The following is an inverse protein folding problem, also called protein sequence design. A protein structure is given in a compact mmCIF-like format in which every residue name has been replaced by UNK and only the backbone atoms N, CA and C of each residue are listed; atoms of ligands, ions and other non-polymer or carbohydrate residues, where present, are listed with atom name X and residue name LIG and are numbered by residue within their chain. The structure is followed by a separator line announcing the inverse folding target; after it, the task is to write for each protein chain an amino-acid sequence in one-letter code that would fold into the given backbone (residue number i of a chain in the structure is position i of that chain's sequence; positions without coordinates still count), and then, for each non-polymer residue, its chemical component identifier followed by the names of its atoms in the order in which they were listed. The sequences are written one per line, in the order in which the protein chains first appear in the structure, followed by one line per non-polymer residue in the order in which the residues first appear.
data_IF_167565286300
#
_entry.id   IF_167565286300
#
_cell.length_a   1.000
_cell.length_b   1.000
_cell.length_c   1.000
_cell.angle_alpha   90.00
_cell.angle_beta   90.00
_cell.angle_gamma   90.00
#
_symmetry.space_group_name_H-M   'P 1'
#
loop_
_entity.id
_entity.type
_entity.pdbx_description
1 polymer ?
#
# COMPACT_ATOMS: atom_id res chain seq x y z
N UNK A 1 28.07 -27.20 -29.54
CA UNK A 1 29.38 -26.79 -28.20
C UNK A 1 29.97 -25.25 -29.05
N UNK A 2 29.73 -24.56 -27.86
CA UNK A 2 29.88 -24.37 -26.49
C UNK A 2 29.11 -22.73 -25.96
N UNK A 3 28.66 -22.38 -24.83
CA UNK A 3 28.41 -22.98 -23.62
C UNK A 3 28.20 -21.75 -22.96
N UNK A 4 27.03 -22.13 -22.01
CA UNK A 4 26.84 -21.36 -20.69
C UNK A 4 27.07 -20.14 -20.71
N UNK A 5 25.88 -18.87 -20.36
CA UNK A 5 26.21 -18.13 -19.43
C UNK A 5 25.04 -17.55 -19.03
N UNK A 6 24.49 -17.93 -17.95
CA UNK A 6 23.90 -17.55 -16.90
C UNK A 6 22.31 -17.29 -16.76
N UNK A 7 21.44 -18.12 -16.58
CA UNK A 7 20.05 -18.14 -16.15
C UNK A 7 20.34 -17.51 -14.34
N UNK A 8 19.91 -16.40 -14.13
CA UNK A 8 19.85 -15.71 -13.02
C UNK A 8 18.81 -15.05 -12.97
N UNK A 9 17.29 -15.46 -13.09
CA UNK A 9 16.10 -15.06 -11.98
C UNK A 9 15.69 -13.62 -12.44
N UNK A 10 15.76 -13.37 -13.65
CA UNK A 10 15.22 -11.87 -14.07
C UNK A 10 13.90 -11.92 -14.09
N UNK A 11 13.26 -11.87 -13.04
CA UNK A 11 11.55 -13.02 -12.73
C UNK A 11 10.82 -11.85 -13.18
N UNK A 12 10.18 -12.70 -14.25
CA UNK A 12 8.39 -11.70 -14.72
C UNK A 12 7.93 -11.23 -13.39
N UNK A 13 7.75 -11.61 -12.00
CA UNK A 13 7.48 -11.13 -10.69
C UNK A 13 8.07 -9.16 -11.37
N UNK A 14 9.02 -8.91 -11.48
CA UNK A 14 9.72 -7.60 -11.08
C UNK A 14 8.45 -6.32 -12.09
N UNK A 15 8.41 -7.36 -13.54
CA UNK A 15 7.72 -5.98 -14.13
C UNK A 15 6.51 -5.74 -14.44
N UNK A 16 5.82 -7.00 -13.85
CA UNK A 16 4.21 -7.37 -13.03
C UNK A 16 4.33 -6.49 -12.06
N UNK A 17 5.12 -6.35 -11.07
CA UNK A 17 5.17 -5.83 -9.57
C UNK A 17 5.10 -4.61 -10.35
N UNK A 18 5.88 -3.93 -11.29
CA UNK A 18 6.04 -2.38 -11.72
C UNK A 18 4.53 -1.64 -11.97
N UNK A 19 4.24 -2.78 -13.07
CA UNK A 19 2.74 -2.54 -13.80
C UNK A 19 1.71 -2.03 -12.94
N UNK A 20 1.43 -3.10 -11.84
CA UNK A 20 0.33 -3.32 -10.66
C UNK A 20 0.92 -1.67 -10.08
N UNK A 21 1.73 -1.09 -9.79
CA UNK A 21 2.31 0.08 -8.77
C UNK A 21 1.96 1.20 -9.44
N UNK A 22 2.12 1.28 -10.94
CA UNK A 22 1.71 2.53 -11.53
C UNK A 22 0.61 2.37 -11.61
N UNK A 23 -0.52 1.87 -12.02
CA UNK A 23 -1.91 1.66 -11.87
C UNK A 23 -2.20 2.26 -10.45
N UNK A 24 -1.79 2.09 -9.40
CA UNK A 24 -2.27 2.39 -8.27
C UNK A 24 -1.67 3.50 -7.69
N UNK A 25 -1.41 4.57 -8.36
CA UNK A 25 -0.76 5.94 -8.12
C UNK A 25 -2.33 6.89 -8.27
N UNK A 26 -3.33 6.62 -8.26
CA UNK A 26 -4.59 7.09 -8.20
C UNK A 26 -5.04 6.88 -7.35
N UNK A 27 -4.87 6.00 -6.23
CA UNK A 27 -5.53 5.57 -4.89
C UNK A 27 -5.01 5.89 -3.82
N UNK A 28 -4.49 7.44 -4.47
CA UNK A 28 -3.73 8.64 -2.89
C UNK A 28 -4.99 9.35 -2.41
N UNK A 29 -5.44 9.17 -0.88
CA UNK A 29 -6.28 9.98 -0.49
C UNK A 29 -5.50 10.56 0.46
N UNK A 30 -5.90 11.86 0.26
CA UNK A 30 -5.22 13.04 1.07
C UNK A 30 -6.06 12.66 2.79
N UNK A 31 -4.91 12.54 3.96
CA UNK A 31 -5.58 13.15 5.42
C UNK A 31 -6.03 14.40 5.33
N UNK A 32 -6.79 14.43 5.89
CA UNK A 32 -7.49 15.70 6.23
C UNK A 32 -7.96 15.91 8.08
N UNK A 33 -7.69 16.63 8.56
CA UNK A 33 -7.67 16.71 10.01
C UNK A 33 -7.94 18.39 10.27
N UNK A 34 -9.27 19.03 10.08
CA UNK A 34 -9.50 20.08 10.35
C UNK A 34 -8.83 21.12 9.88
N UNK A 35 -9.64 20.26 8.14
CA UNK A 35 -9.58 21.22 7.10
C UNK A 35 -7.52 21.10 7.06
N UNK A 36 -6.78 21.07 8.02
CA UNK A 36 -5.16 20.79 7.44
C UNK A 36 -4.75 19.35 6.67
N UNK A 37 -3.72 19.67 5.67
CA UNK A 37 -3.10 18.37 5.19
C UNK A 37 -2.66 17.57 6.53
N UNK A 38 -3.03 16.75 6.60
CA UNK A 38 -2.35 15.88 7.48
C UNK A 38 -1.78 14.63 7.30
N UNK A 39 -1.77 14.09 6.02
CA UNK A 39 -0.82 13.35 5.44
C UNK A 39 -1.47 12.00 4.18
N UNK A 40 -0.70 11.27 3.90
CA UNK A 40 -1.12 10.59 2.94
C UNK A 40 -1.94 9.19 3.00
N UNK A 41 -2.91 8.44 2.81
CA UNK A 41 -3.46 7.10 3.01
C UNK A 41 -3.94 6.54 1.48
N UNK A 42 -2.66 5.60 1.34
CA UNK A 42 -2.88 4.69 0.14
C UNK A 42 -3.95 3.34 0.22
N UNK A 43 -4.79 2.97 -0.24
CA UNK A 43 -5.43 1.67 -0.04
C UNK A 43 -6.25 1.67 -1.60
N UNK A 44 -6.50 0.35 -2.20
CA UNK A 44 -7.16 -0.25 -3.08
C UNK A 44 -7.62 -1.46 -3.33
N UNK A 45 -8.61 -1.53 -3.85
CA UNK A 45 -9.65 -2.80 -4.02
C UNK A 45 -9.16 -3.80 -5.00
N UNK A 46 -8.73 -4.73 -4.84
CA UNK A 46 -8.93 -6.09 -5.57
C UNK A 46 -10.07 -6.94 -5.89
N UNK A 47 -10.09 -7.80 -6.60
CA UNK A 47 -10.97 -8.58 -6.93
C UNK A 47 -11.38 -10.02 -5.74
N UNK A 48 -10.41 -10.01 -4.85
CA UNK A 48 -10.15 -10.11 -3.76
C UNK A 48 -9.72 -9.85 -2.20
N UNK A 49 -9.51 -9.19 -2.26
CA UNK A 49 -9.02 -7.40 -1.28
C UNK A 49 -8.75 -6.87 -1.24
N UNK A 50 -9.00 -5.89 0.13
CA UNK A 50 -8.54 -4.34 0.25
C UNK A 50 -7.12 -4.39 0.52
N UNK A 51 -6.60 -4.05 -0.21
CA UNK A 51 -4.75 -3.79 -0.03
C UNK A 51 -4.99 -2.03 0.77
N UNK A 52 -3.71 -2.25 2.00
CA UNK A 52 -3.68 -1.40 2.19
C UNK A 52 -1.76 -1.07 1.91
N UNK A 53 -1.54 0.00 1.04
CA UNK A 53 -0.34 0.25 0.65
C UNK A 53 0.57 1.07 1.34
N UNK A 54 -0.02 2.45 2.16
CA UNK A 54 0.57 3.03 2.44
C UNK A 54 -0.28 4.16 3.81
N UNK A 55 0.28 4.33 5.10
CA UNK A 55 0.09 5.22 5.75
C UNK A 55 0.52 6.24 5.84
N UNK A 56 0.95 7.82 6.11
CA UNK A 56 2.04 8.65 6.53
C UNK A 56 1.26 9.55 6.98
N UNK A 57 1.62 9.94 8.60
CA UNK A 57 1.12 10.64 8.69
C UNK A 57 1.71 12.00 9.42
N UNK A 58 1.72 12.97 8.79
CA UNK A 58 2.62 13.96 9.26
C UNK A 58 3.00 14.22 10.61
N UNK A 59 4.43 14.76 11.18
CA UNK A 59 4.60 14.47 12.39
C UNK A 59 3.76 15.24 13.66
N UNK A 60 3.28 16.34 12.91
CA UNK A 60 2.58 17.64 13.85
C UNK A 60 0.93 16.93 14.36
N UNK A 61 0.79 16.09 13.45
CA UNK A 61 -1.12 15.04 13.95
C UNK A 61 -0.45 13.44 13.93
N UNK A 62 0.73 13.54 14.29
CA UNK A 62 1.39 11.69 14.91
C UNK A 62 0.52 11.92 16.50
N UNK A 63 0.35 10.64 16.76
CA UNK A 63 -0.19 9.95 18.30
C UNK A 63 -1.34 10.43 18.27
N UNK A 64 -2.42 10.81 17.74
CA UNK A 64 -3.88 11.31 17.46
C UNK A 64 -4.47 10.01 17.37
N UNK A 65 -4.41 9.09 16.53
CA UNK A 65 -4.96 7.93 16.88
C UNK A 65 -5.65 7.56 15.18
N UNK A 66 -4.87 9.12 14.15
CA UNK A 66 -5.36 8.63 13.04
C UNK A 66 -4.89 7.46 12.19
N UNK A 67 -3.75 6.95 12.21
CA UNK A 67 -3.59 5.95 12.00
C UNK A 67 -4.49 4.26 12.26
N UNK A 68 -4.87 4.48 13.49
CA UNK A 68 -5.64 3.16 13.51
C UNK A 68 -7.23 3.72 13.52
N UNK A 69 -7.69 4.98 13.24
CA UNK A 69 -9.13 5.15 12.36
C UNK A 69 -9.38 5.25 11.46
N UNK A 70 -8.11 4.85 10.31
CA UNK A 70 -8.12 4.90 8.96
C UNK A 70 -7.98 3.35 8.74
N UNK A 71 -7.44 2.69 8.92
CA UNK A 71 -7.36 1.16 9.48
C UNK A 71 -8.35 0.92 9.64
N UNK A 72 -9.00 0.96 10.78
CA UNK A 72 -10.37 0.64 11.08
C UNK A 72 -11.78 0.87 10.10
N UNK A 73 -11.77 1.91 9.70
CA UNK A 73 -12.89 2.54 8.28
C UNK A 73 -12.48 1.37 7.30
N UNK A 74 -11.17 0.82 6.40
CA UNK A 74 -10.82 0.07 5.98
C UNK A 74 -11.37 -1.71 6.24
N UNK A 75 -11.19 -1.81 7.76
CA UNK A 75 -11.62 -3.31 7.97
C UNK A 75 -12.85 -3.47 8.44
N UNK A 76 -13.78 -2.48 8.37
CA UNK A 76 -14.99 -2.42 8.84
C UNK A 76 -15.70 -2.34 7.07
N UNK A 77 -15.11 -1.64 6.26
CA UNK A 77 -15.78 -2.03 4.42
C UNK A 77 -15.16 -2.90 4.27
N UNK A 78 -14.25 -3.78 4.16
CA UNK A 78 -13.83 -5.05 3.92
C UNK A 78 -14.98 -6.36 4.27
N UNK A 79 -15.53 -5.56 5.98
CA UNK A 79 -15.95 -6.74 6.50
C UNK A 79 -17.32 -6.71 6.09
N UNK A 80 -18.48 -5.60 5.57
CA UNK A 80 -19.36 -5.10 5.27
C UNK A 80 -19.10 -6.20 3.39
N UNK A 81 -17.81 -6.22 3.15
CA UNK A 81 -18.10 -6.96 1.13
C UNK A 81 -17.43 -8.16 1.64
N UNK A 82 -17.41 -9.02 3.29
CA UNK A 82 -16.88 -10.33 3.03
C UNK A 82 -15.55 -10.58 1.99
N UNK A 83 -14.61 -9.26 2.33
CA UNK A 83 -13.38 -9.79 1.74
C UNK A 83 -12.12 -9.51 2.71
N UNK A 84 -10.95 -9.69 2.51
CA UNK A 84 -10.17 -9.97 2.65
C UNK A 84 -9.25 -8.34 3.04
N UNK A 85 -8.77 -8.18 4.34
CA UNK A 85 -7.56 -6.95 4.35
C UNK A 85 -5.88 -7.37 4.15
N UNK A 86 -5.37 -6.58 2.94
CA UNK A 86 -4.43 -7.15 2.93
C UNK A 86 -2.94 -5.63 3.38
N UNK A 87 -1.66 -5.76 3.84
CA UNK A 87 -1.15 -4.96 4.61
C UNK A 87 0.38 -5.06 3.77
N UNK A 88 1.04 -4.66 2.99
CA UNK A 88 2.00 -4.37 2.22
C UNK A 88 3.21 -3.65 3.19
N UNK A 89 4.03 -4.01 3.64
CA UNK A 89 4.82 -3.08 4.64
C UNK A 89 6.00 -3.19 3.52
N UNK A 90 6.56 -2.17 3.25
CA UNK A 90 7.62 -1.98 2.53
C UNK A 90 9.06 -1.92 3.90
N UNK A 91 9.50 -3.13 3.79
CA UNK A 91 10.37 -3.50 5.08
C UNK A 91 11.76 -1.82 4.89
N UNK A 92 11.74 -1.56 5.62
CA UNK A 92 13.02 -0.04 5.95
C UNK A 92 14.42 -1.50 5.69
N UNK A 93 15.06 -1.25 4.85
CA UNK A 93 16.07 -1.17 4.49
C UNK A 93 16.92 -0.27 5.51
N UNK A 94 17.04 -0.99 6.98
CA UNK A 94 18.21 -0.29 7.81
C UNK A 94 19.22 0.07 7.35
N UNK A 95 19.76 1.40 7.07
CA UNK A 95 20.92 1.95 6.78
C UNK A 95 22.41 1.81 7.92
#
# INVERSE_FOLDING_TARGET
MEGYLINDGINEDEQTHLSKIIDYWNDAHIILVEDQLAGLFKYYLTDDAWFIGQIQVAPEFQRRGIDQQLLEGVMQQAQRENLAVELKVLKKQSR
#
